data_IF_540461273810
#
_entry.id   IF_540461273810
#
_cell.length_a   1.000
_cell.length_b   1.000
_cell.length_c   1.000
_cell.angle_alpha   90.00
_cell.angle_beta   90.00
_cell.angle_gamma   90.00
#
_symmetry.space_group_name_H-M   'P 1'
#
loop_
_entity.id
_entity.type
_entity.pdbx_description
1 polymer ?
#
# COMPACT_ATOMS: atom_id res chain seq x y z
N UNK A 1 10.83 -17.33 -48.21
CA UNK A 1 12.11 -17.26 -47.81
C UNK A 1 11.47 -16.98 -46.10
N UNK A 2 11.54 -17.93 -44.97
CA UNK A 2 10.83 -17.77 -43.80
C UNK A 2 11.53 -17.56 -42.89
N UNK A 3 11.40 -16.32 -42.74
CA UNK A 3 12.07 -15.93 -41.32
C UNK A 3 11.82 -16.28 -40.26
N UNK A 4 12.90 -17.38 -39.69
CA UNK A 4 12.97 -17.79 -38.27
C UNK A 4 12.50 -16.80 -37.09
N UNK A 5 11.33 -16.28 -36.81
CA UNK A 5 10.97 -15.11 -35.92
C UNK A 5 11.66 -15.77 -34.79
N UNK A 6 12.41 -15.27 -33.93
CA UNK A 6 13.27 -15.51 -32.74
C UNK A 6 12.39 -14.98 -31.75
N UNK A 7 11.67 -15.91 -30.84
CA UNK A 7 10.58 -15.91 -29.86
C UNK A 7 11.53 -15.33 -27.93
N UNK A 8 11.42 -13.89 -27.76
CA UNK A 8 12.05 -13.93 -26.54
C UNK A 8 10.88 -14.48 -25.53
N UNK A 9 11.78 -14.78 -24.70
CA UNK A 9 11.13 -15.12 -23.06
C UNK A 9 11.01 -14.26 -22.56
N UNK A 10 9.88 -14.14 -21.54
CA UNK A 10 9.90 -13.05 -20.71
C UNK A 10 10.51 -13.13 -19.03
N UNK A 11 11.19 -12.53 -19.06
CA UNK A 11 12.09 -12.71 -17.54
C UNK A 11 11.45 -13.03 -16.18
N UNK A 12 10.06 -11.96 -16.18
CA UNK A 12 9.23 -12.13 -15.34
C UNK A 12 8.57 -13.61 -14.81
N UNK A 13 7.77 -13.94 -16.07
CA UNK A 13 6.93 -14.81 -16.05
C UNK A 13 7.06 -16.27 -16.75
N UNK A 14 8.13 -16.22 -17.68
CA UNK A 14 8.92 -17.26 -18.70
C UNK A 14 8.24 -17.20 -19.74
N UNK A 15 6.89 -16.51 -20.05
CA UNK A 15 5.90 -16.65 -21.55
C UNK A 15 6.88 -16.49 -22.55
N UNK A 16 6.90 -16.71 -23.63
CA UNK A 16 7.50 -16.56 -24.95
C UNK A 16 6.54 -15.59 -25.70
N UNK A 17 7.26 -14.21 -26.30
CA UNK A 17 6.41 -13.58 -26.44
C UNK A 17 7.30 -13.12 -28.02
N UNK A 18 6.62 -12.92 -29.14
CA UNK A 18 7.10 -12.16 -30.18
C UNK A 18 8.16 -11.00 -30.19
N UNK A 19 9.64 -10.73 -30.97
CA UNK A 19 10.38 -10.35 -30.84
C UNK A 19 9.45 -8.47 -30.60
N UNK A 20 8.69 -8.23 -31.30
CA UNK A 20 8.20 -6.65 -31.80
C UNK A 20 7.79 -6.55 -30.35
N UNK A 21 7.03 -7.30 -29.23
CA UNK A 21 6.63 -6.75 -28.20
C UNK A 21 7.02 -6.01 -27.13
N UNK A 22 6.33 -5.04 -27.36
CA UNK A 22 6.76 -3.76 -26.30
C UNK A 22 6.99 -4.67 -24.89
N UNK A 23 5.82 -5.24 -24.28
CA UNK A 23 5.37 -5.79 -23.28
C UNK A 23 4.89 -7.05 -23.40
N UNK A 24 5.39 -7.92 -22.40
CA UNK A 24 4.71 -9.72 -21.90
C UNK A 24 3.51 -9.53 -22.22
N UNK A 25 3.03 -10.40 -23.32
CA UNK A 25 1.50 -10.73 -23.15
C UNK A 25 0.37 -11.69 -21.96
N UNK A 26 1.76 -11.79 -21.31
CA UNK A 26 1.26 -12.88 -19.82
C UNK A 26 0.87 -11.94 -18.94
N UNK A 27 2.15 -10.65 -18.33
CA UNK A 27 2.51 -10.17 -17.21
C UNK A 27 2.31 -8.83 -17.36
N UNK A 28 1.99 -7.84 -18.48
CA UNK A 28 2.53 -6.71 -18.86
C UNK A 28 3.63 -5.93 -18.37
N UNK A 29 4.51 -6.83 -18.67
CA UNK A 29 5.84 -6.14 -17.96
C UNK A 29 6.62 -5.73 -19.70
N UNK A 30 6.74 -4.47 -19.54
CA UNK A 30 7.86 -3.81 -20.31
C UNK A 30 9.18 -4.22 -20.22
N UNK A 31 9.05 -5.01 -21.70
CA UNK A 31 10.56 -5.61 -22.58
C UNK A 31 11.95 -5.04 -22.19
N UNK A 32 11.80 -3.64 -22.63
CA UNK A 32 12.54 -2.59 -22.82
C UNK A 32 13.15 -2.43 -21.50
N UNK A 33 12.43 -2.21 -20.20
CA UNK A 33 13.16 -1.95 -19.16
C UNK A 33 13.80 -3.01 -18.33
N UNK A 34 13.20 -4.23 -18.61
CA UNK A 34 13.61 -5.54 -18.11
C UNK A 34 15.43 -5.95 -18.66
N UNK A 35 15.60 -5.61 -19.87
CA UNK A 35 16.57 -5.34 -21.00
C UNK A 35 17.63 -4.50 -20.38
N UNK A 36 17.16 -3.06 -20.12
CA UNK A 36 17.98 -2.14 -19.59
C UNK A 36 18.79 -2.22 -18.44
N UNK A 37 17.80 -3.18 -17.29
CA UNK A 37 18.16 -3.53 -15.86
C UNK A 37 19.35 -4.54 -15.65
N UNK A 38 19.02 -5.83 -16.70
CA UNK A 38 19.76 -6.78 -16.96
C UNK A 38 21.33 -5.97 -17.59
N UNK A 39 21.26 -5.14 -18.41
CA UNK A 39 22.46 -4.67 -19.12
C UNK A 39 23.29 -3.72 -17.66
N UNK A 40 22.32 -2.90 -16.73
CA UNK A 40 23.01 -2.41 -15.76
C UNK A 40 23.53 -3.44 -15.17
N UNK A 41 23.07 -4.52 -14.64
CA UNK A 41 23.44 -5.41 -13.49
C UNK A 41 24.99 -5.66 -14.04
N UNK A 42 24.81 -6.45 -15.22
CA UNK A 42 25.75 -6.65 -16.21
C UNK A 42 27.05 -5.76 -16.27
N UNK A 43 26.92 -4.00 -16.11
CA UNK A 43 28.19 -3.17 -15.81
C UNK A 43 28.33 -3.35 -14.75
N UNK A 44 27.52 -3.50 -13.77
CA UNK A 44 27.87 -3.05 -12.17
C UNK A 44 28.71 -4.09 -12.11
N UNK A 45 28.45 -5.56 -12.18
CA UNK A 45 29.30 -6.78 -12.14
C UNK A 45 30.58 -6.78 -12.76
N UNK A 46 30.97 -6.32 -13.59
CA UNK A 46 32.11 -5.86 -14.60
C UNK A 46 32.79 -4.73 -13.93
N UNK A 47 31.99 -3.67 -13.43
CA UNK A 47 33.19 -3.10 -12.15
C UNK A 47 33.22 -3.48 -11.37
N UNK A 48 32.46 -4.33 -10.01
CA UNK A 48 32.61 -4.92 -9.01
C UNK A 48 34.38 -5.56 -9.07
N UNK A 49 34.20 -6.53 -10.20
CA UNK A 49 35.04 -7.66 -10.74
C UNK A 49 36.70 -6.48 -10.64
N UNK A 50 36.33 -5.81 -11.85
CA UNK A 50 37.62 -4.91 -11.78
C UNK A 50 38.19 -3.98 -10.20
N UNK A 51 36.80 -3.86 -9.37
CA UNK A 51 37.36 -3.16 -8.17
C UNK A 51 38.47 -4.15 -7.59
N UNK A 52 37.85 -5.37 -7.54
CA UNK A 52 38.66 -6.58 -7.01
C UNK A 52 39.76 -7.17 -7.37
N UNK A 53 40.22 -6.99 -8.55
CA UNK A 53 41.33 -7.21 -9.45
C UNK A 53 42.36 -5.98 -8.64
N UNK A 54 41.98 -4.81 -8.87
CA UNK A 54 42.72 -3.66 -8.69
C UNK A 54 43.44 -3.88 -6.86
N UNK A 55 42.33 -4.10 -6.16
CA UNK A 55 42.56 -4.32 -4.58
C UNK A 55 43.63 -5.63 -4.34
N UNK A 56 43.87 -6.77 -5.15
CA UNK A 56 44.95 -7.74 -4.63
C UNK A 56 46.15 -7.54 -5.12
N UNK A 57 46.23 -6.34 -6.41
CA UNK A 57 47.58 -5.41 -6.74
C UNK A 57 48.29 -4.72 -6.29
N UNK A 58 47.28 -4.36 -4.78
CA UNK A 58 47.86 -3.37 -4.20
C UNK A 58 48.77 -3.44 -2.41
N UNK A 59 49.27 -4.56 -3.11
CA UNK A 59 49.62 -5.67 -1.61
C UNK A 59 51.01 -6.42 -1.30
N UNK A 60 51.61 -5.34 -2.61
CA UNK A 60 53.22 -6.16 -2.80
C UNK A 60 54.15 -4.98 -3.48
N UNK A 61 54.36 -4.13 -3.22
CA UNK A 61 55.60 -3.12 -3.57
C UNK A 61 55.77 -2.02 -2.58
N UNK A 62 56.78 -1.97 -1.85
CA UNK A 62 57.37 -0.55 -1.33
C UNK A 62 58.27 -1.00 -0.44
N UNK A 63 59.58 -0.35 -0.75
CA UNK A 63 60.88 -0.69 -0.20
C UNK A 63 61.01 0.27 0.71
N UNK A 64 61.41 0.33 1.60
CA UNK A 64 62.26 1.33 2.79
C UNK A 64 63.21 2.22 2.15
N UNK A 65 63.27 3.75 2.14
CA UNK A 65 64.22 4.82 2.34
C UNK A 65 63.70 5.87 3.09
N UNK A 66 64.47 6.40 3.81
CA UNK A 66 64.67 7.74 5.21
C UNK A 66 64.71 8.89 4.07
N UNK A 67 63.53 10.10 4.67
CA UNK A 67 64.02 11.27 5.48
C UNK A 67 63.26 12.40 5.36
N UNK A 68 62.90 13.25 6.32
CA UNK A 68 63.13 14.27 6.79
C UNK A 68 62.91 15.53 5.82
N UNK A 69 61.88 16.05 6.29
CA UNK A 69 61.64 17.64 6.56
C UNK A 69 60.35 18.43 7.15
N UNK A 70 60.64 19.19 7.78
CA UNK A 70 59.42 20.59 8.14
C UNK A 70 58.02 20.68 8.10
N UNK A 71 57.32 21.29 9.23
CA UNK A 71 56.55 21.85 9.82
C UNK A 71 55.41 22.74 8.87
N UNK A 72 54.68 23.12 9.43
CA UNK A 72 53.72 23.24 11.02
C UNK A 72 52.21 22.99 10.83
N UNK A 73 51.65 23.34 11.58
CA UNK A 73 50.43 23.59 12.33
C UNK A 73 49.24 23.72 11.35
N UNK A 74 48.15 23.20 11.66
CA UNK A 74 46.52 23.80 11.18
C UNK A 74 45.96 22.32 12.80
N UNK A 75 45.02 23.48 13.09
CA UNK A 75 44.52 23.33 14.45
C UNK A 75 43.29 21.89 14.08
N UNK A 76 43.13 20.98 14.47
CA UNK A 76 41.38 20.14 13.78
C UNK A 76 41.17 19.97 15.79
N UNK A 77 39.64 20.40 15.34
CA UNK A 77 38.89 19.59 16.98
C UNK A 77 38.48 18.53 16.64
N UNK A 78 39.20 17.99 17.70
CA UNK A 78 38.46 16.10 17.64
C UNK A 78 37.63 16.09 18.43
N UNK A 79 36.77 15.10 17.26
CA UNK A 79 35.49 14.60 17.70
C UNK A 79 35.84 13.79 19.02
N UNK A 80 35.75 13.91 19.84
CA UNK A 80 35.45 12.64 21.50
C UNK A 80 34.03 12.01 21.18
N UNK A 81 34.26 10.77 20.34
CA UNK A 81 33.71 9.48 20.23
C UNK A 81 34.24 8.50 20.70
N UNK A 82 33.69 7.74 21.80
CA UNK A 82 33.46 6.14 22.06
C UNK A 82 34.52 5.32 22.89
N UNK A 83 35.08 5.91 23.65
CA UNK A 83 35.58 5.19 24.87
C UNK A 83 34.91 3.84 25.46
N UNK A 84 33.44 4.24 25.23
CA UNK A 84 32.73 3.50 26.04
C UNK A 84 32.10 2.45 25.42
N UNK A 85 32.31 2.05 23.51
CA UNK A 85 31.81 1.44 23.00
C UNK A 85 32.85 -0.11 23.30
N UNK A 86 34.22 0.05 23.52
CA UNK A 86 34.90 -0.84 23.32
C UNK A 86 35.00 -1.87 24.61
N UNK A 87 34.59 -0.83 26.03
CA UNK A 87 34.52 -1.91 26.84
C UNK A 87 33.17 -2.50 27.29
N UNK A 88 31.99 -2.31 26.25
CA UNK A 88 31.02 -3.19 26.33
C UNK A 88 31.21 -4.76 25.45
N UNK A 89 31.90 -4.36 24.21
CA UNK A 89 32.10 -5.81 23.49
C UNK A 89 33.40 -6.79 23.71
N UNK A 90 34.23 -6.29 24.75
CA UNK A 90 35.13 -7.40 25.91
C UNK A 90 34.09 -8.24 26.73
N UNK A 91 33.22 -7.39 27.92
CA UNK A 91 32.58 -8.59 28.74
C UNK A 91 31.78 -9.72 28.21
N UNK A 92 30.87 -9.17 26.99
CA UNK A 92 30.37 -10.38 26.03
C UNK A 92 31.33 -11.42 25.45
N UNK A 93 32.71 -10.94 25.31
CA UNK A 93 33.38 -12.14 24.58
C UNK A 93 33.78 -13.14 25.73
N UNK A 94 33.42 -12.88 26.82
CA UNK A 94 34.26 -13.98 28.11
C UNK A 94 33.11 -14.62 28.29
N UNK A 95 32.03 -14.37 28.17
CA UNK A 95 30.69 -15.23 28.47
C UNK A 95 30.31 -16.77 27.41
N UNK A 96 29.96 -17.95 28.25
CA UNK A 96 29.83 -19.09 27.62
C UNK A 96 29.08 -18.89 26.08
N UNK A 97 29.35 -19.73 25.33
CA UNK A 97 28.35 -19.74 23.85
C UNK A 97 27.20 -20.19 24.15
N UNK A 98 26.81 -20.81 25.01
CA UNK A 98 25.62 -21.27 25.89
C UNK A 98 24.95 -20.25 26.16
N UNK A 99 25.20 -19.11 26.68
CA UNK A 99 24.62 -18.28 27.49
C UNK A 99 24.22 -17.31 26.63
N UNK A 100 24.98 -16.64 25.62
CA UNK A 100 24.89 -15.77 24.24
C UNK A 100 23.86 -16.42 23.69
N UNK A 101 23.55 -17.68 23.74
CA UNK A 101 22.24 -17.97 22.51
C UNK A 101 21.28 -17.61 23.01
N UNK A 102 21.25 -18.14 25.03
CA UNK A 102 19.75 -17.75 25.24
C UNK A 102 19.39 -16.21 25.50
N UNK A 103 20.59 -15.86 26.13
CA UNK A 103 20.85 -13.67 25.71
C UNK A 103 19.99 -13.67 24.18
N UNK A 104 20.32 -13.77 23.32
CA UNK A 104 19.38 -13.69 22.12
C UNK A 104 18.32 -13.77 21.69
N UNK A 105 17.77 -15.15 22.02
CA UNK A 105 16.45 -15.47 22.10
C UNK A 105 15.85 -14.39 23.15
N UNK A 106 16.33 -14.51 24.34
CA UNK A 106 15.64 -13.49 25.08
C UNK A 106 15.29 -11.80 24.69
N UNK A 107 16.23 -11.49 24.14
CA UNK A 107 16.65 -10.07 23.47
C UNK A 107 15.37 -9.93 22.37
N UNK A 108 15.20 -11.10 21.29
CA UNK A 108 14.86 -11.28 20.30
C UNK A 108 13.42 -11.47 20.63
N UNK A 109 13.08 -11.94 21.32
CA UNK A 109 11.60 -12.26 21.98
C UNK A 109 11.26 -10.85 22.78
N UNK A 110 11.86 -9.93 23.42
CA UNK A 110 11.63 -9.19 24.41
C UNK A 110 11.38 -7.83 22.80
N UNK A 111 12.19 -7.79 22.11
CA UNK A 111 12.16 -6.63 21.20
C UNK A 111 10.97 -7.24 20.06
N UNK A 112 10.34 -8.19 19.91
CA UNK A 112 9.38 -8.82 19.32
C UNK A 112 7.83 -8.26 19.93
N UNK A 113 7.72 -8.40 20.97
CA UNK A 113 6.39 -8.00 21.81
C UNK A 113 6.55 -6.27 22.11
N UNK A 114 8.18 -5.18 22.26
CA UNK A 114 7.92 -4.05 22.37
C UNK A 114 7.82 -3.35 21.07
N UNK A 115 8.24 -3.92 20.03
CA UNK A 115 7.32 -3.47 18.28
C UNK A 115 6.03 -3.84 18.70
N UNK A 116 5.60 -5.17 18.75
CA UNK A 116 4.19 -5.30 18.90
C UNK A 116 3.19 -4.19 20.02
N UNK A 117 3.96 -3.88 20.62
CA UNK A 117 3.19 -2.83 21.66
C UNK A 117 3.02 -1.35 21.06
N UNK A 118 4.62 -0.87 20.19
CA UNK A 118 4.49 -0.09 19.80
C UNK A 118 3.66 0.29 18.51
N UNK A 119 3.98 -0.84 17.77
CA UNK A 119 2.79 -1.49 16.93
C UNK A 119 1.23 -1.04 17.11
N UNK A 120 1.10 -1.44 18.18
CA UNK A 120 -0.32 -1.82 18.47
C UNK A 120 -1.12 -0.26 19.47
N UNK A 121 -0.15 0.44 20.07
CA UNK A 121 0.08 1.50 21.01
C UNK A 121 0.20 2.95 20.17
N UNK A 122 0.66 3.12 18.71
CA UNK A 122 0.30 3.98 17.88
C UNK A 122 -1.18 3.88 17.07
N UNK A 123 -1.89 3.18 17.46
CA UNK A 123 -3.22 3.19 16.95
C UNK A 123 -3.95 4.27 18.18
N UNK A 124 -3.95 5.33 18.27
CA UNK A 124 -5.35 6.04 18.84
C UNK A 124 -6.11 5.60 18.71
N UNK A 125 -6.94 5.70 19.57
CA UNK A 125 -8.24 5.22 20.03
C UNK A 125 -8.99 5.89 18.68
N UNK A 126 -9.50 5.95 17.88
CA UNK A 126 -10.25 6.31 16.84
C UNK A 126 -10.97 6.48 17.06
N UNK A 127 -11.96 7.46 18.09
CA UNK A 127 -13.11 8.34 17.87
C UNK A 127 -13.62 9.23 17.06
N UNK A 128 -13.73 8.76 15.77
CA UNK A 128 -13.55 9.25 14.68
C UNK A 128 -15.08 9.98 14.61
N UNK A 129 -14.93 11.17 14.96
CA UNK A 129 -16.10 12.40 14.57
C UNK A 129 -16.57 13.36 13.43
N UNK A 130 -15.18 13.53 13.33
CA UNK A 130 -14.81 14.43 12.01
C UNK A 130 -13.93 13.79 10.78
N UNK A 131 -14.02 14.84 9.75
CA UNK A 131 -13.61 14.27 8.50
C UNK A 131 -12.38 14.25 8.48
N UNK A 132 -10.98 13.49 9.05
CA UNK A 132 -9.65 13.72 8.76
C UNK A 132 -9.55 13.76 7.38
N UNK A 133 -8.10 14.39 7.07
CA UNK A 133 -7.54 14.29 5.89
C UNK A 133 -7.32 13.18 4.83
N UNK A 134 -6.45 12.25 6.31
CA UNK A 134 -6.53 10.72 5.61
C UNK A 134 -7.34 9.94 4.95
N UNK A 135 -8.78 10.47 5.52
CA UNK A 135 -10.03 9.36 4.98
C UNK A 135 -11.11 10.42 3.95
N UNK A 136 -10.75 11.79 4.01
CA UNK A 136 -11.26 12.29 2.56
C UNK A 136 -9.92 11.97 1.67
N UNK A 137 -8.91 12.53 1.62
CA UNK A 137 -7.87 11.91 0.76
C UNK A 137 -7.98 10.26 0.16
N UNK A 138 -8.07 9.32 0.60
CA UNK A 138 -9.06 8.31 0.58
C UNK A 138 -10.19 7.88 -0.31
N UNK A 139 -10.94 8.85 -0.06
CA UNK A 139 -12.19 9.25 -0.66
C UNK A 139 -11.93 10.11 -1.89
N UNK A 140 -11.04 10.91 -2.20
CA UNK A 140 -10.74 11.84 -3.53
C UNK A 140 -9.61 10.89 -4.08
N UNK A 141 -9.03 9.80 -3.36
CA UNK A 141 -8.33 8.64 -4.35
C UNK A 141 -8.80 7.48 -5.46
N UNK A 142 -10.18 7.46 -4.95
CA UNK A 142 -10.88 6.83 -5.46
C UNK A 142 -12.17 7.53 -6.42
N UNK A 143 -12.51 8.34 -6.38
CA UNK A 143 -13.30 9.18 -6.99
C UNK A 143 -12.42 10.05 -8.40
N UNK A 144 -11.42 10.50 -8.06
CA UNK A 144 -10.75 11.30 -9.31
C UNK A 144 -9.36 9.75 -9.82
N UNK A 145 -8.88 9.05 -9.18
CA UNK A 145 -8.31 8.24 -10.04
C UNK A 145 -6.99 8.26 -9.38
N UNK A 146 -6.40 9.13 -8.38
CA UNK A 146 -5.23 9.53 -7.96
C UNK A 146 -4.67 9.29 -6.61
N UNK A 147 -3.26 8.99 -6.80
CA UNK A 147 -2.27 8.43 -5.89
C UNK A 147 -2.56 9.40 -4.86
N UNK A 148 -2.40 8.57 -3.55
CA UNK A 148 -1.91 9.72 -2.37
C UNK A 148 -1.09 10.85 -2.12
N UNK A 149 0.27 10.16 -3.07
CA UNK A 149 1.14 11.37 -3.13
C UNK A 149 0.73 12.70 -3.93
N UNK A 150 -0.47 12.21 -5.20
CA UNK A 150 -0.60 13.37 -6.22
C UNK A 150 -1.70 13.78 -5.15
N UNK A 151 -1.95 13.23 -4.19
CA UNK A 151 -3.52 14.01 -3.53
C UNK A 151 -3.00 15.13 -2.55
N UNK A 152 -1.77 14.60 -2.11
CA UNK A 152 -0.38 15.32 -1.03
C UNK A 152 -0.13 16.53 -1.79
N UNK A 153 -0.10 16.63 -2.86
CA UNK A 153 0.73 17.57 -3.76
C UNK A 153 -0.48 18.25 -4.25
N UNK A 154 -1.52 17.97 -4.67
CA UNK A 154 -2.85 19.12 -4.80
C UNK A 154 -3.05 19.99 -3.26
N UNK A 155 -3.63 18.96 -2.43
CA UNK A 155 -3.22 19.78 -1.00
C UNK A 155 -2.20 21.21 -0.87
N UNK A 156 -0.89 20.60 -1.01
CA UNK A 156 0.14 21.40 -0.69
C UNK A 156 -0.11 23.02 -2.07
N UNK A 157 -0.44 22.30 -3.03
CA UNK A 157 -0.68 23.68 -3.56
C UNK A 157 -2.21 24.35 -3.62
N UNK A 158 -3.31 23.59 -3.20
CA UNK A 158 -4.02 24.36 -2.55
C UNK A 158 -4.06 25.01 -1.28
N UNK A 159 -3.43 24.95 0.04
CA UNK A 159 -2.68 25.14 0.99
C UNK A 159 -1.80 25.73 1.25
N UNK A 160 -0.48 26.19 0.53
CA UNK A 160 0.52 26.19 0.34
C UNK A 160 1.65 25.70 2.04
N UNK A 161 1.29 24.99 2.19
CA UNK A 161 1.27 23.71 3.04
C UNK A 161 1.13 22.36 3.38
N UNK A 162 1.88 20.95 3.12
CA UNK A 162 2.00 19.76 3.99
C UNK A 162 0.48 19.29 4.62
N UNK A 163 -0.37 18.72 3.69
CA UNK A 163 -1.09 18.29 4.87
C UNK A 163 -0.47 17.30 6.16
N UNK A 164 -1.51 17.82 7.44
CA UNK A 164 -1.43 16.40 8.19
C UNK A 164 -2.10 15.53 8.16
N UNK A 165 -2.18 14.50 8.33
CA UNK A 165 -2.97 13.17 8.08
C UNK A 165 -4.42 13.09 9.14
N UNK A 166 -3.91 13.89 9.86
CA UNK A 166 -4.87 13.60 11.05
C UNK A 166 -5.47 14.92 11.37
N UNK A 167 -5.37 16.46 10.22
CA UNK A 167 -6.25 17.76 10.46
C UNK A 167 -7.75 17.38 9.92
N UNK A 168 -8.87 17.99 10.70
CA UNK A 168 -9.85 17.61 10.03
C UNK A 168 -10.10 19.11 8.86
N UNK A 169 -10.49 18.45 8.10
CA UNK A 169 -10.76 19.20 6.80
C UNK A 169 -12.65 19.56 6.67
N UNK A 170 -12.97 20.64 6.70
CA UNK A 170 -14.26 21.10 6.94
C UNK A 170 -14.38 21.61 4.99
N UNK A 171 -16.12 21.45 4.93
CA UNK A 171 -16.61 21.92 3.86
C UNK A 171 -15.62 22.54 2.59
N UNK A 172 -15.52 23.71 3.22
CA UNK A 172 -14.93 25.06 2.66
C UNK A 172 -13.62 24.83 2.19
N UNK A 173 -12.84 23.83 2.70
CA UNK A 173 -11.28 23.16 2.51
C UNK A 173 -11.99 22.22 1.40
N UNK A 174 -12.42 20.98 1.76
CA UNK A 174 -12.99 20.51 0.50
C UNK A 174 -13.40 20.93 -1.11
N UNK A 175 -14.03 22.14 -0.85
CA UNK A 175 -14.68 23.35 -1.84
C UNK A 175 -13.47 23.65 -2.55
N UNK A 176 -12.27 24.30 -1.91
CA UNK A 176 -11.14 24.45 -2.61
C UNK A 176 -10.43 23.15 -3.06
N UNK A 177 -10.21 22.73 -2.73
CA UNK A 177 -9.53 21.53 -3.37
C UNK A 177 -10.48 20.96 -4.71
N UNK A 178 -12.05 21.27 -4.57
CA UNK A 178 -12.44 20.87 -5.81
C UNK A 178 -12.09 21.79 -7.47
N UNK A 179 -11.72 23.08 -6.50
CA UNK A 179 -11.29 24.29 -8.00
C UNK A 179 -10.07 23.76 -8.11
N UNK A 180 -9.15 23.64 -7.57
CA UNK A 180 -7.56 23.24 -7.59
C UNK A 180 -7.59 21.98 -8.52
N UNK A 181 -8.69 20.99 -8.32
CA UNK A 181 -8.58 19.68 -9.26
C UNK A 181 -9.27 19.90 -10.80
N UNK A 182 -10.88 20.97 -10.50
CA UNK A 182 -10.98 21.42 -11.68
C UNK A 182 -9.96 22.23 -12.53
N UNK A 183 -9.07 23.09 -12.13
CA UNK A 183 -8.15 23.73 -12.98
C UNK A 183 -7.05 23.10 -13.42
N UNK A 184 -6.75 22.16 -12.27
CA UNK A 184 -5.49 21.31 -12.90
C UNK A 184 -5.59 20.10 -13.85
N UNK A 185 -7.09 19.57 -13.81
CA UNK A 185 -7.54 18.43 -15.04
C UNK A 185 -8.42 19.35 -16.56
N UNK A 186 -8.76 20.43 -16.20
CA UNK A 186 -9.14 21.52 -17.29
C UNK A 186 -10.33 20.59 -16.91
N UNK A 187 -11.35 20.51 -16.29
CA UNK A 187 -12.76 19.78 -16.12
C UNK A 187 -13.46 20.56 -14.85
N UNK A 188 -14.30 21.47 -15.78
CA UNK A 188 -14.89 22.53 -15.04
C UNK A 188 -16.68 21.47 -14.54
N UNK A 189 -16.71 20.81 -14.81
CA UNK A 189 -17.61 19.60 -14.19
C UNK A 189 -17.19 18.99 -13.28
N UNK A 190 -16.61 18.82 -13.02
CA UNK A 190 -15.60 17.82 -12.31
C UNK A 190 -16.18 18.49 -10.51
N UNK A 191 -17.12 17.66 -9.83
CA UNK A 191 -17.56 17.65 -8.75
C UNK A 191 -16.52 17.08 -7.70
N UNK A 192 -16.29 17.09 -6.13
CA UNK A 192 -16.61 16.23 -5.13
C UNK A 192 -17.76 16.35 -4.67
N UNK A 193 -18.62 17.05 -4.71
CA UNK A 193 -19.84 17.39 -3.96
C UNK A 193 -21.25 16.11 -5.03
N UNK A 194 -22.01 15.59 -4.48
CA UNK A 194 -22.41 15.82 -2.98
C UNK A 194 -21.67 14.89 -2.64
N UNK A 195 -20.84 14.82 -1.01
CA UNK A 195 -19.72 14.16 0.09
C UNK A 195 -20.68 13.70 1.10
N UNK A 196 -20.22 12.53 1.32
CA UNK A 196 -20.69 12.34 2.82
C UNK A 196 -20.37 12.81 3.96
N UNK A 197 -19.18 13.15 4.00
CA UNK A 197 -18.42 14.01 5.10
C UNK A 197 -18.80 14.94 5.05
N UNK A 198 -19.17 16.10 4.36
CA UNK A 198 -20.03 16.95 5.05
C UNK A 198 -21.32 17.60 4.34
N UNK A 199 -21.78 16.27 4.58
CA UNK A 199 -23.50 16.31 4.26
C UNK A 199 -24.21 16.59 5.82
N UNK A 200 -24.44 17.85 6.14
CA UNK A 200 -24.62 18.24 7.53
C UNK A 200 -25.99 18.24 7.15
N UNK A 201 -26.82 17.82 6.44
CA UNK A 201 -27.96 16.88 6.59
C UNK A 201 -27.60 15.39 6.70
N UNK A 202 -27.29 14.95 7.85
CA UNK A 202 -27.32 13.87 8.54
C UNK A 202 -28.57 13.07 7.87
N UNK A 203 -28.42 12.63 7.06
CA UNK A 203 -29.26 11.61 5.98
C UNK A 203 -29.57 10.68 7.70
N UNK A 204 -30.26 10.59 8.13
CA UNK A 204 -30.68 10.33 9.43
C UNK A 204 -30.45 8.69 9.41
N UNK A 205 -29.13 8.02 9.24
CA UNK A 205 -28.81 6.57 9.35
C UNK A 205 -29.92 5.99 9.46
N UNK A 206 -30.48 5.47 8.05
CA UNK A 206 -31.57 4.54 8.31
C UNK A 206 -31.90 3.87 9.00
N UNK A 207 -33.17 3.94 10.12
CA UNK A 207 -33.04 2.82 11.63
C UNK A 207 -32.92 1.79 10.90
N UNK A 208 -32.94 1.33 9.79
CA UNK A 208 -32.26 -0.54 9.64
C UNK A 208 -30.51 -0.43 9.29
N UNK A 209 -30.32 0.65 9.03
CA UNK A 209 -28.56 0.54 9.33
C UNK A 209 -28.27 -0.05 11.01
N UNK A 210 -28.60 0.48 11.92
CA UNK A 210 -28.70 0.74 13.24
C UNK A 210 -29.22 -0.81 13.84
N UNK A 211 -30.56 -1.30 13.09
CA UNK A 211 -30.76 -2.34 13.31
C UNK A 211 -30.02 -3.69 13.03
N UNK A 212 -29.32 -3.62 12.11
CA UNK A 212 -28.04 -4.76 11.22
C UNK A 212 -27.21 -4.29 12.59
N UNK A 213 -27.01 -3.94 13.42
CA UNK A 213 -25.42 -3.65 14.22
C UNK A 213 -24.78 -3.07 13.76
N UNK A 214 -24.42 -1.96 14.41
CA UNK A 214 -23.38 -1.27 14.23
C UNK A 214 -21.91 -2.03 14.85
N UNK A 215 -20.71 -1.56 14.08
CA UNK A 215 -19.36 -1.56 14.42
C UNK A 215 -19.06 -1.29 15.75
N UNK A 216 -18.49 -2.42 16.33
CA UNK A 216 -18.02 -1.53 17.57
C UNK A 216 -17.16 -0.72 18.06
N UNK A 217 -16.33 -0.57 16.72
CA UNK A 217 -14.72 0.01 17.02
C UNK A 217 -15.13 1.52 16.18
N UNK A 218 -17.01 2.01 15.26
CA UNK A 218 -17.31 2.95 14.82
C UNK A 218 -18.25 3.36 15.23
N UNK A 219 -18.27 4.79 15.64
CA UNK A 219 -19.20 5.57 16.41
C UNK A 219 -20.32 5.78 15.20
N UNK A 220 -21.95 5.36 15.62
CA UNK A 220 -23.06 5.14 14.29
C UNK A 220 -23.00 6.58 13.71
N UNK A 221 -23.11 7.89 13.61
CA UNK A 221 -22.41 8.67 12.60
C UNK A 221 -21.26 8.80 12.11
N UNK A 222 -21.04 7.91 12.42
CA UNK A 222 -19.49 7.85 10.83
C UNK A 222 -19.56 7.80 9.82
N UNK A 223 -19.40 8.32 8.56
CA UNK A 223 -19.72 8.12 7.12
C UNK A 223 -19.51 6.79 6.67
N UNK A 224 -18.73 5.87 7.04
CA UNK A 224 -18.60 4.53 7.10
C UNK A 224 -19.74 3.88 6.82
N UNK A 225 -20.83 4.19 7.45
CA UNK A 225 -22.02 3.35 7.57
C UNK A 225 -22.85 3.75 5.95
N UNK A 226 -22.50 5.24 5.38
CA UNK A 226 -22.75 5.44 4.46
C UNK A 226 -22.44 5.09 2.96
N UNK A 227 -20.89 5.30 3.06
CA UNK A 227 -19.87 4.55 2.16
C UNK A 227 -20.38 2.75 1.99
N UNK A 228 -21.02 2.26 3.28
CA UNK A 228 -21.10 0.79 3.23
C UNK A 228 -22.86 0.41 2.79
N UNK A 229 -23.44 1.32 3.09
CA UNK A 229 -24.92 1.59 2.72
C UNK A 229 -25.62 0.57 2.35
N UNK A 230 -24.95 0.14 0.94
CA UNK A 230 -25.83 -0.86 -0.19
C UNK A 230 -25.45 -2.47 0.53
N UNK A 231 -24.23 -3.12 1.35
CA UNK A 231 -24.28 -4.13 1.68
C UNK A 231 -24.66 -3.99 3.24
N UNK A 232 -24.95 -3.35 4.06
CA UNK A 232 -25.67 -3.21 5.04
C UNK A 232 -27.12 -3.44 4.62
N UNK A 233 -27.75 -2.97 4.00
CA UNK A 233 -29.43 -3.09 3.80
C UNK A 233 -29.22 -4.66 3.39
N UNK A 234 -28.16 -5.01 2.38
CA UNK A 234 -28.11 -6.76 2.26
C UNK A 234 -27.62 -7.65 3.64
N UNK A 235 -27.43 -6.95 4.48
CA UNK A 235 -27.51 -7.68 5.84
C UNK A 235 -26.21 -8.73 5.70
N UNK A 236 -25.27 -8.27 4.53
CA UNK A 236 -23.74 -8.38 4.53
C UNK A 236 -23.00 -8.37 5.84
N UNK A 237 -22.57 -9.41 6.63
CA UNK A 237 -21.44 -9.30 7.63
C UNK A 237 -19.86 -8.96 7.34
N UNK A 238 -19.83 -7.57 7.55
CA UNK A 238 -18.30 -6.99 7.03
C UNK A 238 -17.79 -7.17 8.56
N UNK A 239 -18.15 -6.95 9.84
CA UNK A 239 -17.17 -7.24 10.65
C UNK A 239 -16.72 -8.13 11.28
N UNK A 240 -15.40 -8.70 11.97
CA UNK A 240 -14.97 -9.48 12.48
C UNK A 240 -15.75 -10.11 13.58
N UNK A 241 -15.34 -11.07 14.09
CA UNK A 241 -15.69 -11.80 15.38
C UNK A 241 -15.84 -10.99 16.63
N UNK A 242 -15.55 -9.87 16.69
CA UNK A 242 -15.42 -9.03 17.99
C UNK A 242 -16.56 -7.75 17.83
N UNK A 243 -17.13 -8.04 16.26
CA UNK A 243 -17.99 -7.12 15.87
C UNK A 243 -17.28 -5.58 15.54
N UNK A 244 -15.93 -5.61 15.30
CA UNK A 244 -15.73 -4.62 14.85
C UNK A 244 -14.59 -4.90 12.85
N UNK A 245 -15.05 -3.60 12.19
CA UNK A 245 -14.81 -3.51 11.08
C UNK A 245 -13.45 -3.20 10.54
N UNK A 246 -12.62 -2.57 11.21
CA UNK A 246 -11.72 -1.70 11.35
C UNK A 246 -10.98 -1.35 9.66
N UNK A 247 -11.26 -0.05 9.58
CA UNK A 247 -11.47 0.57 8.23
C UNK A 247 -10.03 0.48 7.36
N UNK A 248 -8.84 0.45 8.19
CA UNK A 248 -7.47 0.61 7.72
C UNK A 248 -6.72 -1.11 8.14
N UNK A 249 -7.35 -1.24 8.77
CA UNK A 249 -6.72 -2.81 8.76
C UNK A 249 -6.31 -3.61 7.14
N UNK A 250 -5.41 -4.05 6.79
CA UNK A 250 -5.34 -4.95 5.22
C UNK A 250 -6.28 -5.83 5.25
N UNK A 251 -7.18 -5.45 3.33
CA UNK A 251 -8.19 -6.85 3.52
C UNK A 251 -7.52 -7.74 3.77
N UNK A 252 -8.24 -9.18 4.30
CA UNK A 252 -7.59 -10.57 4.29
C UNK A 252 -8.39 -11.50 2.91
N UNK A 253 -7.75 -11.67 2.18
CA UNK A 253 -8.77 -12.84 1.17
C UNK A 253 -9.62 -13.35 2.41
N UNK A 254 -9.47 -14.00 2.79
CA UNK A 254 -10.86 -14.77 4.09
C UNK A 254 -11.95 -14.04 4.21
N UNK A 255 -11.36 -12.66 4.95
CA UNK A 255 -12.78 -11.43 4.89
C UNK A 255 -13.49 -11.29 3.51
N UNK A 256 -12.68 -10.99 2.47
CA UNK A 256 -13.28 -10.85 1.65
C UNK A 256 -14.33 -12.16 0.84
N UNK A 257 -13.61 -12.78 0.56
CA UNK A 257 -14.57 -14.28 -0.10
C UNK A 257 -15.66 -14.70 1.11
N UNK A 258 -15.24 -14.03 2.51
CA UNK A 258 -17.06 -14.40 3.17
C UNK A 258 -18.18 -13.33 2.61
N UNK A 259 -17.70 -11.99 2.42
CA UNK A 259 -18.39 -11.44 2.27
C UNK A 259 -18.99 -11.04 0.46
N UNK A 260 -18.36 -11.92 -0.14
CA UNK A 260 -18.68 -12.39 -1.72
C UNK A 260 -19.57 -13.68 -1.69
N UNK A 261 -18.96 -14.57 -0.73
CA UNK A 261 -19.98 -15.45 -0.96
C UNK A 261 -21.39 -15.46 -0.14
N UNK A 262 -21.35 -14.39 0.95
CA UNK A 262 -22.48 -14.19 1.55
C UNK A 262 -23.55 -13.56 0.25
N UNK A 263 -23.17 -12.81 -0.71
CA UNK A 263 -23.25 -12.16 -1.59
C UNK A 263 -24.01 -12.90 -2.55
N UNK A 264 -22.72 -13.82 -2.95
CA UNK A 264 -23.62 -15.23 -3.88
C UNK A 264 -24.82 -15.82 -3.97
N UNK A 265 -24.57 -16.24 -2.33
CA UNK A 265 -26.03 -16.79 -1.74
C UNK A 265 -26.81 -16.18 -1.90
N UNK A 266 -26.86 -14.55 -1.53
CA UNK A 266 -28.32 -13.95 -1.61
C UNK A 266 -29.08 -13.77 -3.38
N UNK A 267 -27.86 -13.65 -4.01
CA UNK A 267 -27.73 -13.37 -5.53
C UNK A 267 -28.52 -14.61 -6.20
N UNK A 268 -28.56 -15.65 -5.60
CA UNK A 268 -28.46 -17.19 -6.14
C UNK A 268 -27.80 -17.97 -7.02
N UNK A 269 -26.70 -17.09 -7.17
CA UNK A 269 -25.12 -17.22 -8.22
C UNK A 269 -24.56 -18.50 -7.65
N UNK A 270 -24.24 -19.25 -8.39
CA UNK A 270 -23.90 -20.75 -7.94
C UNK A 270 -21.83 -19.98 -7.49
N UNK A 271 -21.83 -20.70 -6.12
CA UNK A 271 -19.90 -20.52 -5.98
C UNK A 271 -18.93 -20.83 -6.77
N UNK A 272 -19.40 -21.88 -7.50
CA UNK A 272 -18.02 -22.59 -8.00
C UNK A 272 -16.77 -21.30 -8.60
N UNK A 273 -17.27 -20.02 -9.25
CA UNK A 273 -15.98 -18.82 -9.45
C UNK A 273 -15.34 -18.81 -8.44
N UNK A 274 -15.90 -18.46 -7.25
CA UNK A 274 -15.70 -17.75 -5.95
C UNK A 274 -14.47 -18.40 -5.17
N UNK A 275 -14.74 -19.46 -5.32
CA UNK A 275 -14.11 -21.13 -4.88
C UNK A 275 -12.41 -20.35 -5.93
N UNK A 276 -12.54 -21.00 -7.08
CA UNK A 276 -11.54 -20.95 -7.83
C UNK A 276 -10.68 -20.40 -8.38
N UNK A 277 -10.85 -18.81 -7.59
CA UNK A 277 -9.70 -17.56 -7.23
C UNK A 277 -9.16 -17.38 -6.36
N UNK A 278 -10.05 -17.61 -5.33
CA UNK A 278 -9.28 -17.55 -4.06
C UNK A 278 -8.87 -18.51 -3.03
N UNK A 279 -9.27 -20.04 -2.91
CA UNK A 279 -8.40 -20.84 -2.75
C UNK A 279 -7.31 -21.39 -2.80
N UNK A 280 -6.80 -20.67 -4.07
CA UNK A 280 -5.35 -20.86 -4.25
C UNK A 280 -4.62 -19.62 -3.39
N UNK A 281 -5.32 -18.66 -2.79
CA UNK A 281 -5.15 -17.15 -2.59
C UNK A 281 -5.15 -17.32 -0.97
N UNK A 282 -3.94 -17.20 -0.01
CA UNK A 282 -3.82 -16.90 1.20
C UNK A 282 -2.90 -15.17 1.51
N UNK A 283 -3.55 -14.64 2.80
CA UNK A 283 -3.08 -13.22 3.38
C UNK A 283 -3.69 -12.34 2.79
N UNK A 284 -3.25 -11.24 3.05
CA UNK A 284 -3.73 -9.62 2.08
C UNK A 284 -3.99 -9.52 1.12
N UNK A 285 -4.61 -9.18 -0.06
CA UNK A 285 -4.80 -8.89 -1.13
C UNK A 285 -4.47 -7.49 -0.96
N UNK A 286 -3.65 -7.58 -3.01
CA UNK A 286 -3.23 -6.27 -2.73
C UNK A 286 -4.67 -5.45 -3.96
N UNK A 287 -4.22 -4.29 -4.60
CA UNK A 287 -4.91 -3.54 -5.65
C UNK A 287 -5.78 -4.06 -6.57
N UNK A 288 -4.21 -4.86 -7.33
CA UNK A 288 -4.22 -5.46 -8.45
C UNK A 288 -5.20 -6.62 -8.33
N UNK A 289 -5.41 -7.45 -7.17
CA UNK A 289 -6.16 -8.53 -6.93
C UNK A 289 -7.33 -8.01 -6.70
N UNK A 290 -7.33 -7.24 -6.08
CA UNK A 290 -9.12 -6.52 -5.78
C UNK A 290 -9.46 -5.70 -7.18
N UNK A 291 -8.88 -5.53 -7.84
CA UNK A 291 -9.37 -5.12 -9.12
C UNK A 291 -9.60 -6.21 -10.31
N UNK A 292 -8.52 -7.34 -10.47
CA UNK A 292 -9.19 -8.12 -11.03
C UNK A 292 -10.27 -8.62 -10.11
N UNK A 293 -10.45 -9.27 -9.24
CA UNK A 293 -11.52 -9.85 -8.62
C UNK A 293 -13.05 -8.58 -9.26
N UNK A 294 -13.11 -7.57 -8.44
CA UNK A 294 -13.84 -6.52 -9.31
C UNK A 294 -14.42 -6.58 -10.48
N UNK A 295 -13.25 -6.65 -11.63
CA UNK A 295 -13.82 -6.57 -12.86
C UNK A 295 -14.52 -7.37 -13.04
N UNK A 296 -14.45 -9.38 -12.69
CA UNK A 296 -14.42 -10.33 -13.17
C UNK A 296 -15.88 -10.51 -11.96
N UNK A 297 -16.24 -10.12 -11.09
CA UNK A 297 -17.25 -9.52 -10.62
C UNK A 297 -18.72 -8.69 -11.37
N UNK A 298 -18.01 -7.57 -11.74
CA UNK A 298 -18.98 -7.01 -12.49
C UNK A 298 -19.06 -7.84 -13.94
N UNK A 299 -18.35 -8.50 -14.83
CA UNK A 299 -18.89 -9.22 -15.69
C UNK A 299 -19.66 -10.27 -15.61
N UNK A 300 -19.63 -10.89 -14.09
CA UNK A 300 -20.60 -12.33 -14.16
C UNK A 300 -21.81 -11.72 -13.48
N UNK A 301 -22.06 -10.59 -13.24
CA UNK A 301 -23.14 -10.02 -12.62
C UNK A 301 -23.78 -9.28 -14.29
N UNK A 302 -23.31 -9.16 -15.33
CA UNK A 302 -23.56 -8.59 -16.62
C UNK A 302 -23.36 -7.07 -16.10
N UNK A 303 -22.85 -6.44 -15.58
CA UNK A 303 -22.96 -4.93 -15.31
C UNK A 303 -22.00 -4.60 -16.21
N UNK A 304 -22.61 -3.71 -17.66
CA UNK A 304 -21.90 -3.44 -18.17
C UNK A 304 -20.87 -1.97 -18.03
N UNK A 305 -19.41 -2.38 -17.08
CA UNK A 305 -18.64 -1.29 -17.15
C UNK A 305 -18.56 0.24 -17.69
N UNK A 306 -18.77 1.24 -17.43
CA UNK A 306 -18.64 2.43 -17.97
C UNK A 306 -17.21 3.00 -17.56
N UNK A 307 -16.94 2.29 -16.64
CA UNK A 307 -15.40 3.35 -16.28
C UNK A 307 -14.52 2.24 -15.45
N UNK A 308 -13.57 1.92 -15.92
CA UNK A 308 -12.76 1.03 -14.68
C UNK A 308 -12.25 1.49 -13.18
N UNK A 309 -12.81 0.71 -12.54
CA UNK A 309 -12.03 1.64 -11.27
C UNK A 309 -9.76 1.33 -11.57
N UNK A 310 -9.60 2.71 -11.34
CA UNK A 310 -8.31 2.92 -11.11
C UNK A 310 -7.40 2.36 -9.93
N UNK A 311 -6.71 2.17 -9.57
CA UNK A 311 -5.91 1.79 -8.36
C UNK A 311 -4.46 2.40 -8.52
N UNK A 312 -4.33 3.62 -8.28
CA UNK A 312 -3.06 4.12 -8.45
C UNK A 312 -1.52 3.40 -7.97
N UNK A 313 -1.58 2.11 -6.93
CA UNK A 313 -0.32 1.69 -6.64
C UNK A 313 -0.75 0.45 -6.88
N UNK A 314 -0.65 -0.52 -7.60
CA UNK A 314 -0.86 -2.48 -8.24
C UNK A 314 -0.39 -2.31 -6.52
N UNK A 315 0.67 -2.49 -6.22
CA UNK A 315 1.32 -3.20 -5.13
C UNK A 315 0.64 -2.99 -3.44
N UNK A 316 0.21 -1.84 -3.50
CA UNK A 316 -0.23 -1.46 -1.99
C UNK A 316 -1.55 -2.52 -1.88
N UNK A 317 -1.57 -3.09 0.02
CA UNK A 317 -2.82 -3.48 0.08
C UNK A 317 -4.20 -2.39 0.85
N UNK A 318 -4.77 -2.37 -0.05
CA UNK A 318 -6.64 -1.63 0.41
C UNK A 318 -6.55 -2.41 1.53
N UNK A 319 -7.20 -1.23 2.95
CA UNK A 319 -7.75 -1.51 3.62
C UNK A 319 -9.24 -1.84 3.40
N UNK A 320 -9.85 -2.63 4.83
CA UNK A 320 -10.88 -2.89 4.87
C UNK A 320 -11.95 -2.05 4.25
N UNK A 321 -12.03 -1.22 4.97
CA UNK A 321 -13.66 0.12 4.59
C UNK A 321 -13.27 0.53 2.87
N UNK A 322 -11.77 0.38 2.19
CA UNK A 322 -11.75 0.75 1.08
C UNK A 322 -12.03 -0.63 -0.14
N UNK A 323 -11.74 -1.87 -0.12
CA UNK A 323 -12.24 -2.80 -0.32
C UNK A 323 -13.60 -3.33 -0.25
N UNK A 324 -14.33 -2.84 0.72
CA UNK A 324 -16.00 -3.07 0.99
C UNK A 324 -16.45 -2.41 0.15
N UNK A 325 -16.44 -0.49 -0.05
CA UNK A 325 -16.73 0.36 -0.27
C UNK A 325 -16.89 0.41 -2.10
N UNK A 326 -15.09 -0.41 -2.68
CA UNK A 326 -15.68 -0.88 -3.85
C UNK A 326 -16.57 -1.85 -3.94
N UNK A 327 -17.17 -2.76 -3.36
CA UNK A 327 -17.82 -4.03 -3.47
C UNK A 327 -19.17 -3.35 -3.42
N UNK A 328 -19.65 -2.42 -2.26
CA UNK A 328 -20.92 -1.76 -2.20
C UNK A 328 -21.75 -0.72 -3.37
N UNK A 329 -20.04 0.04 -3.98
CA UNK A 329 -19.90 0.75 -5.30
C UNK A 329 -20.65 -0.50 -6.85
N UNK A 330 -19.86 -1.87 -6.62
CA UNK A 330 -20.77 -2.75 -7.47
C UNK A 330 -22.06 -2.89 -7.42
N UNK A 331 -22.60 -3.22 -6.30
CA UNK A 331 -23.97 -3.38 -6.02
C UNK A 331 -24.38 -2.26 -6.07
N UNK A 332 -24.24 -1.22 -6.05
CA UNK A 332 -24.94 0.08 -6.52
C UNK A 332 -24.88 0.14 -7.54
N UNK A 333 -23.81 0.03 -8.74
CA UNK A 333 -23.98 -0.26 -10.22
C UNK A 333 -25.07 -1.42 -10.88
N UNK A 334 -25.11 -2.34 -9.69
CA UNK A 334 -26.46 -3.67 -10.40
C UNK A 334 -28.01 -2.86 -10.05
N UNK A 335 -27.77 -2.44 -9.17
CA UNK A 335 -29.22 -1.17 -8.96
C UNK A 335 -29.70 -0.25 -10.08
N UNK A 336 -28.78 -0.24 -11.22
CA UNK A 336 -29.16 1.09 -12.08
C UNK A 336 -29.63 0.06 -13.36
#
# INVERSE_FOLDING_TARGET
MSESVTKASCAKCGRSNPAAAKFCGGCGTLTEEVARAENSIKNLHLEIKAKRVSKTSQTESEPAVIQKSAQPEEISPAPAKSAASRRVNNLFRRLPVYWRRKLAIGLSASLSVLIVIFLSGLMPENRMADPRWLDFRVFLSRSFELSHAELDQIFSETFSALPDPAQVVNQQQAARIEQTLKTLFQQPDLSIFPNPFFDSNTARVPKTALDAGGFSDIPSAHPVYNALQPLLELRISLADKKNRIRPYEPMSWADWQNAVDQLFKLLAIDPDMSKSLAVQRHGYMSNIDLRNYIEHLREKLFIKSRKPLVWSQETAYPGRLEAFAALAAVITELNR
#
